data_IF_400384230738
#
_entry.id   IF_400384230738
#
_cell.length_a   1.000
_cell.length_b   1.000
_cell.length_c   1.000
_cell.angle_alpha   90.00
_cell.angle_beta   90.00
_cell.angle_gamma   90.00
#
_symmetry.space_group_name_H-M   'P 1'
#
loop_
_entity.id
_entity.type
_entity.pdbx_description
1 polymer ?
#
# COMPACT_ATOMS: atom_id res chain seq x y z
N UNK A 1 6.51 6.65 -23.19
CA UNK A 1 4.77 5.77 -23.71
C UNK A 1 3.91 6.56 -23.71
N UNK A 2 3.21 6.59 -24.12
CA UNK A 2 2.23 7.68 -24.63
C UNK A 2 1.03 7.25 -23.67
N UNK A 3 -0.21 8.23 -23.33
CA UNK A 3 -1.77 7.81 -22.67
C UNK A 3 -2.59 6.45 -22.80
N UNK A 4 -2.19 6.50 -24.18
CA UNK A 4 -2.82 5.47 -25.05
C UNK A 4 -2.34 4.36 -25.01
N UNK A 5 -1.05 4.16 -25.25
CA UNK A 5 -0.22 2.88 -25.16
C UNK A 5 0.03 2.47 -24.35
N UNK A 6 -0.04 3.15 -22.68
CA UNK A 6 0.00 2.81 -21.85
C UNK A 6 -1.43 1.66 -21.31
N UNK A 7 -2.66 2.25 -21.69
CA UNK A 7 -4.22 1.89 -21.30
C UNK A 7 -4.11 0.74 -21.93
N UNK A 8 -3.40 0.63 -23.18
CA UNK A 8 -3.66 -0.54 -24.36
C UNK A 8 -2.77 -1.61 -23.44
N UNK A 9 -1.60 -1.35 -23.32
CA UNK A 9 -0.43 -2.27 -23.06
C UNK A 9 -1.04 -3.28 -21.40
N UNK A 10 -1.64 -2.27 -20.63
CA UNK A 10 -2.07 -3.33 -19.32
C UNK A 10 -3.29 -3.42 -19.83
N UNK A 11 -4.32 -3.17 -20.73
CA UNK A 11 -5.31 -3.75 -20.70
C UNK A 11 -5.18 -5.33 -21.52
N UNK A 12 -4.43 -5.53 -21.99
CA UNK A 12 -4.21 -6.73 -22.34
C UNK A 12 -4.33 -7.99 -20.98
N UNK A 13 -3.88 -7.34 -19.67
CA UNK A 13 -4.06 -8.39 -18.47
C UNK A 13 -5.77 -8.70 -18.31
N UNK A 14 -6.05 -9.99 -18.54
CA UNK A 14 -7.54 -10.53 -18.59
C UNK A 14 -8.16 -9.62 -17.26
N UNK A 15 -9.17 -9.83 -17.33
CA UNK A 15 -10.57 -9.10 -15.90
C UNK A 15 -10.20 -7.79 -15.53
N UNK A 16 -8.74 -7.52 -15.76
CA UNK A 16 -8.54 -5.84 -14.90
C UNK A 16 -9.61 -4.92 -15.80
N UNK A 17 -10.22 -3.91 -15.59
CA UNK A 17 -10.57 -2.69 -16.49
C UNK A 17 -9.43 -1.42 -16.09
N UNK A 18 -9.62 -0.79 -17.20
CA UNK A 18 -8.32 -0.30 -18.02
C UNK A 18 -9.42 1.16 -18.43
N UNK A 19 -9.28 2.16 -17.62
CA UNK A 19 -8.96 3.64 -18.11
C UNK A 19 -8.64 4.94 -18.01
N UNK A 20 -9.42 5.91 -18.75
CA UNK A 20 -8.31 7.49 -18.68
C UNK A 20 -9.07 8.46 -17.80
N UNK A 21 -8.42 8.83 -16.68
CA UNK A 21 -9.41 9.87 -15.82
C UNK A 21 -7.95 10.86 -15.83
N UNK A 22 -8.55 11.92 -15.72
CA UNK A 22 -7.39 13.44 -15.91
C UNK A 22 -6.32 13.44 -16.18
N UNK A 23 -6.24 12.79 -17.76
CA UNK A 23 -4.82 12.12 -17.99
C UNK A 23 -3.84 11.12 -17.77
N UNK A 24 -4.12 10.58 -16.45
CA UNK A 24 -3.94 9.31 -15.48
C UNK A 24 -4.55 8.35 -16.84
N UNK A 25 -4.30 7.06 -16.60
CA UNK A 25 -4.29 5.66 -17.04
C UNK A 25 -4.78 5.07 -15.48
N UNK A 26 -6.17 4.49 -15.51
CA UNK A 26 -6.50 3.91 -13.72
C UNK A 26 -6.67 2.60 -14.38
N UNK A 27 -5.96 1.73 -13.57
CA UNK A 27 -6.31 0.28 -13.44
C UNK A 27 -6.79 0.10 -12.19
N UNK A 28 -8.13 -0.36 -12.84
CA UNK A 28 -8.83 -1.08 -11.31
C UNK A 28 -8.47 -2.74 -11.42
N UNK A 29 -8.10 -3.00 -10.36
CA UNK A 29 -8.03 -4.71 -10.41
C UNK A 29 -9.49 -5.21 -9.25
N UNK A 30 -10.61 -5.38 -9.84
CA UNK A 30 -11.46 -5.88 -9.27
C UNK A 30 -11.81 -6.63 -7.53
N UNK A 31 -10.55 -7.95 -7.95
CA UNK A 31 -10.05 -8.71 -6.74
C UNK A 31 -9.73 -8.33 -5.44
N UNK A 32 -8.75 -7.00 -5.62
CA UNK A 32 -8.92 -5.92 -4.62
C UNK A 32 -9.42 -5.17 -4.22
N UNK A 33 -10.55 -5.01 -5.36
CA UNK A 33 -11.51 -3.46 -4.66
C UNK A 33 -10.58 -2.30 -5.15
N UNK A 34 -9.60 -1.88 -5.38
CA UNK A 34 -8.82 -0.89 -5.05
C UNK A 34 -8.35 -0.31 -6.98
N UNK A 35 -7.29 0.82 -7.98
CA UNK A 35 -7.17 1.12 -8.60
C UNK A 35 -5.66 1.61 -8.73
N UNK A 36 -4.88 1.07 -9.26
CA UNK A 36 -3.61 1.69 -9.63
C UNK A 36 -3.99 2.76 -10.35
N UNK A 37 -3.67 4.30 -10.44
CA UNK A 37 -3.43 5.45 -10.95
C UNK A 37 -1.92 5.58 -11.25
N UNK A 38 -1.41 5.78 -12.96
CA UNK A 38 -0.18 5.77 -13.53
C UNK A 38 -0.59 7.11 -14.82
N UNK A 39 0.62 8.03 -14.20
CA UNK A 39 1.03 8.45 -15.24
C UNK A 39 1.68 8.59 -16.43
N UNK A 40 1.71 8.45 -17.42
CA UNK A 40 2.94 7.49 -18.70
C UNK A 40 3.88 8.27 -18.49
N UNK A 41 4.11 9.25 -18.01
CA UNK A 41 5.62 9.89 -18.50
C UNK A 41 6.23 9.22 -17.02
N UNK A 42 6.26 8.66 -15.89
CA UNK A 42 6.40 7.82 -15.02
C UNK A 42 6.76 6.43 -15.55
N UNK A 43 6.55 6.08 -16.56
CA UNK A 43 6.38 4.38 -16.90
C UNK A 43 7.47 4.70 -17.90
N UNK A 44 8.36 3.91 -17.54
CA UNK A 44 10.01 3.70 -17.90
C UNK A 44 9.69 2.31 -18.99
N UNK A 45 9.61 1.43 -18.53
CA UNK A 45 9.78 0.03 -19.24
C UNK A 45 8.39 -1.02 -18.77
N UNK A 46 8.20 -1.38 -19.44
CA UNK A 46 6.90 -3.07 -19.45
C UNK A 46 7.38 -4.23 -19.62
N UNK A 47 7.03 -5.08 -19.41
CA UNK A 47 7.10 -6.60 -19.56
C UNK A 47 5.96 -7.35 -19.32
N UNK A 48 5.42 -8.08 -20.21
CA UNK A 48 4.21 -9.47 -19.77
C UNK A 48 5.04 -10.87 -18.92
N UNK A 49 4.74 -10.63 -17.93
CA UNK A 49 5.13 -12.09 -17.02
C UNK A 49 3.63 -13.05 -17.18
N UNK A 50 4.27 -14.59 -16.49
CA UNK A 50 3.50 -15.49 -15.96
C UNK A 50 3.57 -15.53 -13.92
N UNK A 51 2.89 -15.15 -13.46
CA UNK A 51 3.12 -15.27 -11.86
C UNK A 51 3.40 -17.19 -11.19
N UNK A 52 4.36 -17.50 -10.73
CA UNK A 52 4.28 -18.98 -10.74
C UNK A 52 3.07 -19.32 -9.98
N UNK A 53 2.20 -19.01 -9.55
CA UNK A 53 0.79 -19.06 -10.02
C UNK A 53 0.09 -19.94 -11.31
N UNK A 54 0.75 -19.24 -12.20
CA UNK A 54 0.38 -19.26 -13.89
C UNK A 54 -0.47 -18.05 -14.20
N UNK A 55 -0.63 -17.11 -13.24
CA UNK A 55 -1.78 -16.16 -13.77
C UNK A 55 -1.11 -14.97 -14.31
N UNK A 56 -1.35 -14.65 -15.32
CA UNK A 56 -1.21 -13.32 -15.81
C UNK A 56 -0.63 -11.93 -15.94
N UNK A 57 0.41 -11.47 -15.54
CA UNK A 57 0.23 -9.83 -15.42
C UNK A 57 1.54 -9.34 -16.26
N UNK A 58 1.63 -7.77 -15.79
CA UNK A 58 2.52 -7.00 -16.36
C UNK A 58 3.36 -6.27 -14.81
N UNK A 59 4.54 -6.66 -15.38
CA UNK A 59 5.14 -5.41 -14.76
C UNK A 59 5.86 -4.15 -15.49
N UNK A 60 5.69 -3.34 -14.62
CA UNK A 60 6.18 -2.02 -14.88
C UNK A 60 7.28 -0.94 -14.25
N UNK A 61 8.23 -0.98 -15.08
CA UNK A 61 9.09 0.04 -14.10
C UNK A 61 8.80 1.64 -13.92
N UNK A 62 8.50 1.71 -12.92
CA UNK A 62 7.92 3.38 -12.54
C UNK A 62 8.53 4.21 -11.97
N UNK A 63 8.80 5.04 -12.60
CA UNK A 63 9.88 6.21 -11.92
C UNK A 63 9.22 7.07 -10.72
N UNK A 64 9.69 7.31 -9.64
CA UNK A 64 9.51 7.97 -8.33
C UNK A 64 10.47 9.07 -7.92
N UNK A 65 10.85 10.32 -8.58
CA UNK A 65 11.70 11.16 -8.44
C UNK A 65 13.34 10.54 -9.25
N UNK A 66 14.29 9.95 -8.45
CA UNK A 66 15.05 9.84 -8.58
C UNK A 66 15.31 7.59 -8.64
N UNK A 67 14.05 7.25 -8.22
CA UNK A 67 13.80 5.96 -8.17
C UNK A 67 13.35 5.38 -9.17
N UNK A 68 13.76 4.12 -9.33
CA UNK A 68 12.85 3.18 -10.16
C UNK A 68 12.20 2.34 -9.35
N UNK A 69 10.96 1.98 -9.59
CA UNK A 69 9.98 0.79 -8.44
C UNK A 69 9.13 0.13 -9.81
N UNK A 70 9.68 -1.53 -9.65
CA UNK A 70 8.50 -2.02 -9.64
C UNK A 70 7.50 -2.46 -9.36
N UNK A 71 6.65 -2.30 -10.47
CA UNK A 71 4.89 -2.55 -10.25
C UNK A 71 4.33 -3.32 -10.92
N UNK A 72 3.91 -4.28 -10.48
CA UNK A 72 3.15 -6.08 -10.79
C UNK A 72 2.01 -5.72 -11.01
N UNK A 73 1.19 -5.87 -12.29
CA UNK A 73 0.05 -5.88 -12.11
C UNK A 73 -0.70 -6.96 -12.91
N UNK A 74 -1.69 -8.25 -12.12
CA UNK A 74 -2.28 -9.13 -12.30
C UNK A 74 -3.49 -9.46 -12.31
N UNK A 75 -4.17 -9.91 -12.55
CA UNK A 75 -5.79 -9.93 -12.42
C UNK A 75 -6.43 -10.58 -10.79
N UNK A 76 -5.07 -10.89 -10.36
CA UNK A 76 -5.69 -11.23 -8.47
C UNK A 76 -5.10 -10.19 -7.58
N UNK A 77 -4.02 -9.08 -7.63
CA UNK A 77 -2.96 -8.14 -7.33
C UNK A 77 -2.57 -7.37 -7.85
N UNK A 78 -1.83 -6.60 -7.06
CA UNK A 78 -0.54 -5.54 -7.03
C UNK A 78 0.37 -5.66 -6.45
N UNK A 79 1.44 -6.06 -6.84
CA UNK A 79 2.32 -6.03 -6.27
C UNK A 79 3.37 -4.83 -6.36
N UNK A 80 3.87 -4.63 -5.30
CA UNK A 80 4.93 -2.91 -5.17
C UNK A 80 6.03 -3.36 -4.11
N UNK A 81 7.45 -2.71 -4.28
CA UNK A 81 8.05 -2.39 -3.44
C UNK A 81 7.47 -1.33 -2.26
N UNK A 82 7.83 -1.74 -0.78
CA UNK A 82 7.42 -0.87 0.30
C UNK A 82 8.93 -0.11 0.39
N UNK A 83 8.33 1.10 0.99
CA UNK A 83 9.33 2.25 1.32
C UNK A 83 9.92 1.50 2.39
N UNK A 84 11.22 2.16 2.75
CA UNK A 84 12.28 1.80 3.60
C UNK A 84 11.87 2.67 4.61
N UNK A 85 11.74 1.71 5.77
CA UNK A 85 11.76 2.22 7.30
C UNK A 85 12.85 3.72 7.76
N UNK A 86 13.81 3.65 7.46
CA UNK A 86 14.71 4.91 7.55
C UNK A 86 14.43 6.24 6.88
N UNK A 87 13.80 6.00 5.44
CA UNK A 87 12.47 6.87 5.20
C UNK A 87 11.19 7.66 5.64
N UNK A 88 10.41 6.58 6.51
CA UNK A 88 9.67 7.05 7.67
C UNK A 88 9.52 7.80 8.60
N UNK A 89 10.84 7.77 9.39
CA UNK A 89 11.12 8.40 10.64
C UNK A 89 11.89 9.57 10.86
N UNK A 90 12.09 10.61 11.55
CA UNK A 90 13.01 11.25 11.27
C UNK A 90 14.40 10.94 11.65
N UNK A 91 15.61 11.86 10.89
CA UNK A 91 16.55 11.32 10.83
C UNK A 91 17.64 11.03 12.20
N UNK A 92 17.04 11.39 13.09
CA UNK A 92 17.84 11.43 14.48
C UNK A 92 16.71 10.11 15.40
N UNK A 93 15.85 9.99 14.47
CA UNK A 93 14.75 8.93 15.52
C UNK A 93 16.11 7.30 15.76
N UNK A 94 15.59 6.79 17.36
CA UNK A 94 16.05 5.85 17.55
C UNK A 94 15.03 4.89 16.55
N UNK A 95 15.82 4.15 15.27
CA UNK A 95 15.15 3.05 14.52
C UNK A 95 14.89 1.88 15.09
N UNK A 96 13.71 1.68 15.38
CA UNK A 96 13.32 0.22 15.85
C UNK A 96 13.94 -0.53 14.89
N UNK A 97 14.30 -2.03 15.23
CA UNK A 97 14.74 -2.63 14.58
C UNK A 97 13.69 -3.50 13.93
N UNK A 98 13.31 -2.88 12.81
CA UNK A 98 12.72 -3.63 11.90
C UNK A 98 13.25 -4.88 11.36
N UNK A 99 12.39 -5.99 11.41
CA UNK A 99 12.22 -7.53 10.76
C UNK A 99 13.10 -7.19 9.38
N UNK A 100 13.69 -8.12 8.64
CA UNK A 100 14.38 -7.66 7.25
C UNK A 100 12.40 -7.73 6.33
N UNK A 101 11.92 -6.15 5.82
CA UNK A 101 10.93 -6.17 5.17
C UNK A 101 11.26 -7.07 3.72
N UNK A 102 10.06 -7.91 3.25
CA UNK A 102 10.47 -8.03 1.68
C UNK A 102 10.89 -6.63 0.81
N UNK A 103 11.59 -7.36 -0.53
CA UNK A 103 11.59 -6.45 -1.44
C UNK A 103 10.37 -6.19 -2.10
N UNK A 104 9.24 -7.05 -2.27
CA UNK A 104 7.88 -6.26 -2.77
C UNK A 104 6.69 -7.09 -1.87
N UNK A 105 5.81 -6.66 -1.97
CA UNK A 105 4.50 -6.73 -1.31
C UNK A 105 3.41 -7.32 -2.19
N UNK A 106 2.81 -7.90 -2.42
CA UNK A 106 1.76 -7.72 -2.66
C UNK A 106 0.32 -6.67 -1.95
N UNK A 107 -0.89 -5.84 -2.78
CA UNK A 107 -1.61 -5.33 -1.79
C UNK A 107 -2.45 -6.26 -1.20
N UNK A 108 -3.00 -7.67 -1.63
CA UNK A 108 -3.54 -8.30 -0.82
C UNK A 108 -3.38 -8.87 0.11
N UNK A 109 -2.11 -9.06 0.17
CA UNK A 109 -0.73 -9.69 1.77
C UNK A 109 -0.89 -8.40 2.47
N UNK A 110 -0.83 -7.33 1.88
CA UNK A 110 -0.87 -5.99 3.41
C UNK A 110 -1.81 -6.22 3.78
N UNK A 111 -2.86 -5.74 3.04
CA UNK A 111 -4.14 -6.06 3.95
C UNK A 111 -4.44 -6.99 4.88
N UNK A 112 -4.24 -8.42 4.03
CA UNK A 112 -4.66 -8.94 5.00
C UNK A 112 -3.67 -8.99 6.78
N UNK A 113 -2.76 -8.90 6.14
CA UNK A 113 -1.56 -8.90 7.50
C UNK A 113 -1.94 -8.13 8.66
N UNK A 114 -2.29 -6.41 7.74
CA UNK A 114 -2.59 -5.57 8.19
C UNK A 114 -4.00 -5.64 9.02
N UNK A 115 -4.85 -6.51 8.87
CA UNK A 115 -6.49 -6.96 9.12
C UNK A 115 -6.07 -7.92 10.37
N UNK A 116 -5.44 -8.58 10.31
CA UNK A 116 -5.06 -9.90 11.00
C UNK A 116 -4.31 -9.36 12.49
N UNK A 117 -3.58 -8.26 13.06
CA UNK A 117 -3.22 -7.15 13.59
C UNK A 117 -4.26 -6.50 14.09
N UNK A 118 -5.33 -5.99 13.22
CA UNK A 118 -5.72 -5.37 13.78
C UNK A 118 -6.83 -5.99 14.33
N UNK A 119 -7.39 -7.40 14.23
CA UNK A 119 -8.17 -8.12 15.14
C UNK A 119 -7.51 -8.05 16.08
N UNK A 120 -6.31 -8.82 16.00
CA UNK A 120 -5.85 -9.02 17.07
C UNK A 120 -5.63 -8.06 18.44
N UNK A 121 -5.46 -7.13 18.40
CA UNK A 121 -4.98 -6.11 19.16
C UNK A 121 -5.93 -5.98 20.45
N UNK A 122 -7.19 -6.27 20.11
CA UNK A 122 -8.40 -5.97 21.02
C UNK A 122 -8.62 -7.27 21.43
N UNK A 123 -7.41 -8.21 21.49
CA UNK A 123 -7.38 -9.18 22.44
C UNK A 123 -6.60 -9.07 23.61
N UNK A 124 -7.65 -8.88 24.91
CA UNK A 124 -6.93 -9.02 26.07
C UNK A 124 -6.54 -10.17 26.84
N UNK A 125 -5.64 -11.32 26.11
CA UNK A 125 -5.34 -12.52 26.15
C UNK A 125 -3.58 -11.88 25.55
N UNK A 126 -3.76 -10.95 24.42
CA UNK A 126 -2.34 -10.92 23.77
C UNK A 126 -1.77 -10.29 24.12
N UNK A 127 -0.18 -11.05 24.69
CA UNK A 127 1.05 -10.54 25.17
C UNK A 127 1.64 -10.03 23.98
N UNK A 128 1.53 -8.69 23.21
CA UNK A 128 2.50 -8.35 22.39
C UNK A 128 3.69 -7.38 23.20
N UNK A 129 4.71 -7.59 22.96
CA UNK A 129 6.20 -6.94 23.36
C UNK A 129 6.12 -5.80 22.44
N UNK A 130 6.58 -4.49 22.93
CA UNK A 130 6.00 -3.34 22.85
C UNK A 130 7.06 -3.07 21.84
N UNK A 131 8.18 -3.21 21.37
CA UNK A 131 9.14 -3.27 20.50
C UNK A 131 8.93 -3.86 19.36
N UNK A 132 8.09 -5.53 18.80
CA UNK A 132 7.75 -5.78 17.56
C UNK A 132 6.51 -5.42 17.36
N UNK A 133 6.14 -4.75 18.28
CA UNK A 133 4.50 -3.99 17.70
C UNK A 133 4.93 -3.04 17.11
N UNK A 134 5.81 -2.15 17.82
CA UNK A 134 6.38 -0.36 16.83
C UNK A 134 6.93 -1.27 15.42
N UNK A 135 7.66 -1.92 15.15
CA UNK A 135 8.62 -1.93 14.29
C UNK A 135 7.67 -2.72 13.58
N UNK A 136 6.53 -3.68 13.46
CA UNK A 136 5.29 -4.30 12.59
C UNK A 136 4.39 -3.18 12.46
N UNK A 137 3.74 -2.21 13.30
CA UNK A 137 3.22 -0.66 12.85
C UNK A 137 4.52 -0.02 11.83
N UNK A 138 5.23 -0.36 12.12
CA UNK A 138 6.45 0.89 11.02
C UNK A 138 6.58 -0.32 9.85
N UNK A 139 6.71 -1.45 9.49
CA UNK A 139 6.73 -2.12 8.57
C UNK A 139 5.23 -1.87 7.57
N UNK A 140 4.05 -2.03 8.14
CA UNK A 140 2.86 -2.08 8.05
C UNK A 140 2.71 -0.41 7.12
N UNK A 141 3.16 0.69 8.01
CA UNK A 141 3.25 2.04 7.25
C UNK A 141 4.39 2.42 5.88
N UNK A 142 5.19 1.56 5.98
CA UNK A 142 6.13 1.02 4.68
C UNK A 142 5.39 0.81 3.62
N UNK A 143 4.88 -0.12 4.09
CA UNK A 143 3.70 -0.98 3.08
C UNK A 143 2.51 0.01 2.53
N UNK A 144 1.74 0.77 3.42
CA UNK A 144 1.19 1.87 2.80
C UNK A 144 2.32 3.13 1.84
N UNK A 145 3.21 3.82 2.62
CA UNK A 145 3.47 4.69 1.71
C UNK A 145 4.29 3.52 0.39
N UNK A 146 4.55 2.59 0.58
CA UNK A 146 5.32 1.83 -0.79
C UNK A 146 3.86 1.88 -1.89
N UNK A 147 2.82 1.36 -1.59
CA UNK A 147 1.33 1.08 -2.29
C UNK A 147 1.21 3.08 -2.49
N UNK A 148 1.47 4.06 -1.81
CA UNK A 148 1.05 5.63 -2.09
C UNK A 148 2.02 6.30 -3.50
N UNK A 149 3.22 5.53 -3.08
CA UNK A 149 4.17 5.42 -4.29
C UNK A 149 3.90 4.64 -5.48
N UNK A 150 3.73 3.89 -5.75
CA UNK A 150 3.29 2.92 -6.88
C UNK A 150 1.90 3.58 -7.15
N UNK A 151 1.29 4.25 -6.92
CA UNK A 151 0.01 4.98 -7.64
C UNK A 151 -1.42 4.83 -7.10
N UNK A 152 -0.78 3.22 -5.90
CA UNK A 152 -2.37 3.12 -5.46
C UNK A 152 -3.19 4.01 -4.44
N UNK A 153 -3.80 4.08 -3.94
CA UNK A 153 -4.43 4.79 -2.87
C UNK A 153 -5.67 3.63 -1.69
N UNK A 154 -4.64 3.54 -0.70
CA UNK A 154 -5.27 2.24 0.24
C UNK A 154 -6.24 2.83 1.49
N UNK A 155 -6.86 2.95 0.94
CA UNK A 155 -7.98 3.81 2.16
C UNK A 155 -8.19 3.05 3.55
N UNK A 156 -8.73 1.69 2.31
CA UNK A 156 -9.24 0.57 3.82
C UNK A 156 -8.47 -0.33 4.54
N UNK A 157 -6.90 -0.54 3.79
CA UNK A 157 -5.29 -0.67 4.78
C UNK A 157 -5.51 0.30 5.88
N UNK A 158 -5.18 1.63 5.35
CA UNK A 158 -5.29 2.97 6.16
C UNK A 158 -6.13 3.03 7.21
N UNK A 159 -7.27 2.78 7.24
CA UNK A 159 -7.94 2.44 8.20
C UNK A 159 -7.86 1.64 8.99
N UNK A 160 -7.07 0.33 8.73
CA UNK A 160 -6.84 -0.68 9.93
C UNK A 160 -5.38 -0.17 10.61
N UNK A 161 -4.43 0.84 9.95
CA UNK A 161 -3.50 1.16 10.54
C UNK A 161 -3.83 2.22 11.27
N UNK A 162 -4.41 3.00 11.53
CA UNK A 162 -5.10 3.86 11.95
C UNK A 162 -5.74 3.48 13.42
N UNK A 163 -6.68 2.37 12.72
CA UNK A 163 -7.71 1.87 14.29
C UNK A 163 -6.32 1.42 15.15
N UNK A 164 -5.57 0.78 14.59
CA UNK A 164 -4.22 0.31 15.50
C UNK A 164 -4.09 1.34 16.14
N UNK A 165 -2.47 2.11 15.36
CA UNK A 165 -2.29 3.44 15.81
C UNK A 165 -2.66 3.97 17.14
N UNK A 166 -3.93 4.17 16.95
CA UNK A 166 -4.95 4.86 17.54
C UNK A 166 -4.83 4.27 19.37
N UNK A 167 -4.89 3.03 19.40
CA UNK A 167 -5.14 2.15 20.44
C UNK A 167 -4.03 1.99 21.17
N UNK A 168 -2.75 1.59 20.39
CA UNK A 168 -1.25 1.08 21.00
C UNK A 168 0.07 2.17 20.91
N UNK A 169 -0.08 3.34 19.97
CA UNK A 169 0.55 4.24 19.42
C UNK A 169 1.54 5.99 20.38
N UNK A 170 0.68 5.68 21.51
CA UNK A 170 1.04 6.48 22.18
C UNK A 170 2.34 5.55 23.90
N UNK A 171 1.61 4.53 23.21
CA UNK A 171 2.88 3.41 24.04
C UNK A 171 3.95 3.06 23.49
N UNK A 172 4.70 3.38 22.19
CA UNK A 172 5.61 2.52 21.29
C UNK A 172 6.70 3.87 21.43
N UNK A 173 8.01 2.99 20.82
CA UNK A 173 8.79 3.11 20.81
C UNK A 173 9.25 3.91 19.49
N UNK A 174 7.56 3.92 18.49
CA UNK A 174 7.83 4.51 17.54
C UNK A 174 8.65 5.71 17.33
N UNK A 175 9.87 5.96 16.98
CA UNK A 175 9.79 7.36 16.87
C UNK A 175 9.32 8.47 15.82
N UNK A 176 9.56 9.57 16.01
CA UNK A 176 8.56 10.34 15.47
C UNK A 176 8.53 10.37 14.30
N UNK A 177 7.31 10.30 13.38
CA UNK A 177 7.48 9.84 12.15
C UNK A 177 7.66 11.37 11.44
N UNK A 178 8.26 11.54 9.77
CA UNK A 178 8.40 12.37 9.24
C UNK A 178 6.89 13.17 8.63
N UNK A 179 6.87 14.11 8.56
CA UNK A 179 5.80 14.87 7.72
C UNK A 179 6.00 14.75 6.19
N UNK A 180 4.64 13.91 6.18
CA UNK A 180 4.01 13.58 4.96
C UNK A 180 2.80 13.96 4.27
N UNK A 181 2.22 15.08 3.37
CA UNK A 181 1.31 15.25 3.25
C UNK A 181 0.38 14.69 2.68
N UNK A 182 1.14 13.67 1.47
CA UNK A 182 0.56 12.84 0.84
C UNK A 182 -0.09 11.26 2.08
N UNK A 183 0.22 11.51 2.87
CA UNK A 183 -0.01 10.26 4.38
C UNK A 183 -1.28 10.98 4.79
N UNK A 184 -1.47 12.55 5.07
CA UNK A 184 -2.40 13.40 5.89
C UNK A 184 -3.77 13.41 5.29
N UNK A 185 -3.27 13.40 3.68
CA UNK A 185 -4.37 13.09 2.71
C UNK A 185 -4.73 12.13 2.75
N UNK A 186 -4.57 10.69 2.95
CA UNK A 186 -4.75 9.28 2.91
C UNK A 186 -5.57 9.02 4.43
N UNK A 187 -5.08 9.74 5.23
CA UNK A 187 -5.65 9.46 6.96
C UNK A 187 -7.11 10.42 6.52
N UNK A 188 -6.98 11.52 5.85
CA UNK A 188 -8.30 12.48 5.62
C UNK A 188 -9.67 11.89 4.85
N UNK A 189 -9.14 11.01 3.92
CA UNK A 189 -9.71 9.96 3.04
C UNK A 189 -9.93 8.98 3.62
N UNK A 190 -9.28 8.38 4.96
CA UNK A 190 -9.90 7.26 5.93
C UNK A 190 -10.98 8.03 7.00
N UNK A 191 -10.72 9.13 7.46
CA UNK A 191 -11.82 9.70 8.22
C UNK A 191 -13.37 10.08 7.26
N UNK A 192 -13.17 10.58 5.74
CA UNK A 192 -14.51 10.76 5.49
C UNK A 192 -15.07 9.60 4.83
N UNK A 193 -14.16 8.15 4.82
CA UNK A 193 -14.62 6.72 4.62
C UNK A 193 -15.36 6.65 5.28
N UNK A 194 -14.64 6.85 6.58
CA UNK A 194 -15.60 6.13 8.31
C UNK A 194 -16.99 7.10 8.33
N UNK A 195 -16.99 7.66 7.95
CA UNK A 195 -18.55 9.17 7.93
C UNK A 195 -19.52 8.50 6.81
N UNK A 196 -19.29 7.25 6.15
CA UNK A 196 -20.19 6.69 5.39
C UNK A 196 -20.38 5.94 5.48
N UNK A 197 -20.00 5.20 6.42
CA UNK A 197 -20.12 3.71 7.08
C UNK A 197 -20.85 3.54 7.55
N UNK A 198 -22.42 2.54 7.72
CA UNK A 198 -23.33 2.51 8.58
C UNK A 198 -23.35 1.74 9.40
N UNK A 199 -23.66 1.53 10.62
CA UNK A 199 -23.39 0.23 11.46
C UNK A 199 -23.19 -1.39 11.71
N UNK A 200 -23.55 -1.59 10.19
CA UNK A 200 -24.39 -2.80 10.08
C UNK A 200 -23.01 -3.38 9.38
N UNK A 201 -21.65 -2.63 8.70
CA UNK A 201 -20.71 -3.24 8.38
C UNK A 201 -19.72 -3.18 8.99
N UNK A 202 -19.51 -3.04 10.70
CA UNK A 202 -18.75 -2.59 11.18
C UNK A 202 -17.91 -3.72 12.26
N UNK A 203 -16.85 -4.21 11.37
CA UNK A 203 -15.69 -4.16 11.89
C UNK A 203 -14.50 -3.99 11.06
N UNK A 204 -13.89 -3.13 10.99
CA UNK A 204 -12.52 -2.36 10.80
C UNK A 204 -12.50 -2.23 8.84
#
# INVERSE_FOLDING_TARGET
MDLEELAQVIAEVPEIEVSIEGGLVVTRVPAIGDAVRLEPVDVLDWEYLIAPSGVPGIELEVRRGHERLPLIITVDDVVFMPAYAADMVEPDAPLLRVPSSPNLVAYSEMHRDVRALGKAIDDPALELDPETLGATLLVHRCFLAGALRAGLWPVRVAAWWEYMWARVGNDMLAGPFRADPVWDQLMADVTEARRHVTPENVTP
#
